data_IF_449523095202
#
_entry.id   IF_449523095202
#
_cell.length_a   1.000
_cell.length_b   1.000
_cell.length_c   1.000
_cell.angle_alpha   90.00
_cell.angle_beta   90.00
_cell.angle_gamma   90.00
#
_symmetry.space_group_name_H-M   'P 1'
#
loop_
_entity.id
_entity.type
_entity.pdbx_description
1 polymer ?
#
# COMPACT_ATOMS: atom_id res chain seq x y z
N UNK A 1 -10.63 15.76 -9.44
CA UNK A 1 -10.20 15.26 -7.77
C UNK A 1 -11.02 15.73 -6.74
N UNK A 2 -12.02 15.54 -5.93
CA UNK A 2 -12.64 15.34 -4.92
C UNK A 2 -11.88 16.25 -3.98
N UNK A 3 -12.63 17.12 -3.42
CA UNK A 3 -11.61 17.31 -1.74
C UNK A 3 -11.43 16.58 -0.61
N UNK A 4 -10.16 15.88 -0.62
CA UNK A 4 -10.51 14.84 0.55
C UNK A 4 -10.64 15.35 2.03
N UNK A 5 -10.10 16.57 1.90
CA UNK A 5 -9.97 17.54 3.00
C UNK A 5 -11.54 17.35 3.76
N UNK A 6 -12.47 16.87 2.91
CA UNK A 6 -13.59 16.96 3.37
C UNK A 6 -14.10 15.01 3.76
N UNK A 7 -13.69 14.22 3.99
CA UNK A 7 -13.92 13.04 4.35
C UNK A 7 -13.58 12.63 5.69
N UNK A 8 -13.59 11.63 6.41
CA UNK A 8 -13.10 11.62 7.32
C UNK A 8 -11.80 10.36 7.00
N UNK A 9 -10.88 10.57 6.78
CA UNK A 9 -9.66 9.95 6.20
C UNK A 9 -8.11 9.92 6.89
N UNK A 10 -7.55 8.87 6.79
CA UNK A 10 -6.50 9.11 7.65
C UNK A 10 -4.88 8.32 6.92
N UNK A 11 -4.24 8.95 6.52
CA UNK A 11 -2.74 8.69 6.08
C UNK A 11 -2.13 7.50 6.92
N UNK A 12 -2.08 6.29 6.57
CA UNK A 12 -0.96 5.25 7.38
C UNK A 12 0.32 5.06 6.00
N UNK A 13 1.41 4.75 7.09
CA UNK A 13 2.37 4.70 6.20
C UNK A 13 3.29 3.17 6.51
N UNK A 14 3.93 2.32 6.05
CA UNK A 14 4.70 1.14 6.11
C UNK A 14 5.73 1.03 4.89
N UNK A 15 6.81 0.03 5.64
CA UNK A 15 7.82 0.12 5.17
C UNK A 15 8.66 -0.94 4.80
N UNK A 16 9.36 -1.70 3.72
CA UNK A 16 9.80 -3.03 3.47
C UNK A 16 11.53 -2.64 3.29
N UNK A 17 12.03 -3.75 3.45
CA UNK A 17 12.94 -3.54 2.37
C UNK A 17 13.20 -4.54 1.30
N UNK A 18 13.51 -3.95 0.42
CA UNK A 18 13.43 -4.30 -1.41
C UNK A 18 14.76 -4.74 -1.63
N UNK A 19 15.03 -5.99 -2.34
CA UNK A 19 15.68 -7.04 -2.81
C UNK A 19 16.73 -6.36 -3.82
N UNK A 20 17.74 -6.85 -3.03
CA UNK A 20 19.15 -5.95 -4.05
C UNK A 20 19.16 -6.31 -5.51
N UNK A 21 19.76 -5.41 -6.31
CA UNK A 21 19.57 -5.69 -7.96
C UNK A 21 18.35 -5.23 -8.38
N UNK A 22 17.83 -4.53 -7.95
CA UNK A 22 16.42 -3.73 -8.68
C UNK A 22 16.66 -1.98 -8.65
N UNK A 23 16.27 -1.81 -9.79
CA UNK A 23 16.27 -0.57 -9.89
C UNK A 23 16.23 0.48 -8.66
N UNK A 24 14.70 0.20 -8.08
CA UNK A 24 14.63 0.79 -6.64
C UNK A 24 15.51 0.43 -5.45
N UNK A 25 16.43 -0.78 -5.52
CA UNK A 25 17.25 -0.90 -3.87
C UNK A 25 18.53 0.21 -4.15
N UNK A 26 18.96 0.38 -5.64
CA UNK A 26 19.78 1.34 -6.21
C UNK A 26 19.61 2.83 -5.71
N UNK A 27 18.54 3.14 -5.90
CA UNK A 27 18.37 4.52 -4.92
C UNK A 27 17.90 4.62 -3.41
N UNK A 28 17.28 3.42 -3.06
CA UNK A 28 16.55 3.38 -1.47
C UNK A 28 16.49 1.79 -1.33
N UNK A 29 16.97 1.42 -0.21
CA UNK A 29 17.20 0.01 0.15
C UNK A 29 15.51 -0.49 0.69
N UNK A 30 14.54 0.32 0.82
CA UNK A 30 13.25 0.36 1.32
C UNK A 30 12.09 0.61 0.40
N UNK A 31 11.30 -0.13 0.00
CA UNK A 31 9.79 0.44 -0.19
C UNK A 31 9.23 0.91 0.46
N UNK A 32 8.44 2.51 0.18
CA UNK A 32 7.49 2.49 1.32
C UNK A 32 6.38 2.69 0.59
N UNK A 33 5.13 2.26 1.55
CA UNK A 33 3.68 2.55 1.15
C UNK A 33 2.76 3.28 1.87
N UNK A 34 2.20 4.21 1.25
CA UNK A 34 0.95 5.31 1.61
C UNK A 34 -0.44 4.27 1.72
N UNK A 35 -1.17 4.77 2.64
CA UNK A 35 -2.59 4.42 2.80
C UNK A 35 -3.47 5.67 2.51
N UNK A 36 -4.18 5.82 2.37
CA UNK A 36 -5.57 6.87 2.92
C UNK A 36 -6.53 5.80 3.08
N UNK A 37 -7.37 5.74 3.67
CA UNK A 37 -8.23 4.95 4.11
C UNK A 37 -9.50 5.88 4.89
N UNK A 38 -10.81 5.75 4.28
CA UNK A 38 -11.69 6.22 4.45
C UNK A 38 -11.87 5.57 6.08
N UNK A 39 -12.34 6.32 7.15
CA UNK A 39 -12.18 5.52 8.39
C UNK A 39 -13.96 5.25 8.75
N UNK A 40 -15.15 5.73 8.07
CA UNK A 40 -16.29 5.31 8.30
C UNK A 40 -16.97 4.11 7.40
N UNK A 41 -15.55 4.06 6.88
CA UNK A 41 -15.55 2.36 6.06
C UNK A 41 -14.91 1.48 5.93
N UNK A 42 -13.83 1.66 6.09
CA UNK A 42 -12.74 1.48 6.45
C UNK A 42 -11.96 0.22 5.07
N UNK A 43 -11.96 1.54 4.35
CA UNK A 43 -12.16 1.18 2.60
C UNK A 43 -10.72 2.27 2.18
N UNK A 44 -9.71 1.68 1.78
CA UNK A 44 -8.33 2.49 0.82
C UNK A 44 -9.02 3.02 -0.10
N UNK A 45 -8.92 4.69 0.01
CA UNK A 45 -9.47 5.47 -0.74
C UNK A 45 -8.28 5.79 -1.99
N UNK A 46 -6.79 6.18 -1.28
CA UNK A 46 -6.01 6.04 -2.03
C UNK A 46 -4.86 5.48 -1.55
N UNK A 47 -3.60 5.58 -2.53
CA UNK A 47 -2.18 4.78 -2.12
C UNK A 47 -1.05 5.78 -2.90
N UNK A 48 0.28 5.24 -2.52
CA UNK A 48 0.84 6.03 -3.46
C UNK A 48 2.61 5.03 -2.58
N UNK A 49 3.17 4.34 -3.57
CA UNK A 49 4.48 3.52 -3.82
C UNK A 49 6.15 4.42 -4.22
N UNK A 50 6.58 3.95 -3.07
CA UNK A 50 7.85 4.53 -3.50
C UNK A 50 8.72 4.11 -4.89
N UNK A 51 7.82 3.20 -5.96
CA UNK A 51 8.52 3.19 -7.18
C UNK A 51 9.32 3.91 -7.64
N UNK A 52 10.56 3.60 -8.64
CA UNK A 52 11.04 4.51 -9.82
C UNK A 52 10.37 5.01 -10.97
N UNK A 53 9.81 3.74 -11.12
CA UNK A 53 8.17 4.03 -12.73
C UNK A 53 7.16 4.59 -12.12
N UNK A 54 6.56 5.67 -11.92
CA UNK A 54 5.42 5.51 -11.93
C UNK A 54 4.36 4.57 -12.59
N UNK A 55 4.46 4.39 -13.02
CA UNK A 55 3.37 2.84 -13.78
C UNK A 55 3.41 1.81 -13.03
N UNK A 56 4.35 1.25 -11.73
CA UNK A 56 4.31 0.48 -11.04
C UNK A 56 3.58 0.63 -10.08
N UNK A 57 3.87 2.12 -9.65
CA UNK A 57 2.95 2.76 -8.32
C UNK A 57 1.73 2.92 -8.58
N UNK A 58 1.09 3.29 -9.83
CA UNK A 58 0.01 3.53 -10.32
C UNK A 58 -1.21 2.07 -10.42
N UNK A 59 -0.35 1.21 -11.08
CA UNK A 59 -0.74 0.24 -11.26
C UNK A 59 -1.13 -1.10 -9.67
N UNK A 60 -0.27 -0.85 -8.92
CA UNK A 60 -0.61 -0.90 -7.07
C UNK A 60 -1.56 -0.59 -7.08
N UNK A 61 -1.91 1.16 -6.79
CA UNK A 61 -2.82 1.97 -6.44
C UNK A 61 -4.43 1.09 -6.69
N UNK A 62 -4.19 0.57 -8.68
CA UNK A 62 -5.32 0.25 -9.00
C UNK A 62 -5.80 -1.21 -8.43
N UNK A 63 -4.46 -2.11 -7.76
CA UNK A 63 -5.49 -2.72 -7.08
C UNK A 63 -5.62 -2.91 -5.66
N UNK A 64 -5.24 -1.72 -5.46
CA UNK A 64 -5.78 -1.36 -3.87
C UNK A 64 -6.96 -0.44 -3.32
N UNK A 65 -7.33 0.29 -4.09
CA UNK A 65 -7.98 0.99 -4.36
C UNK A 65 -9.79 0.58 -4.24
N UNK A 66 -10.46 0.95 -3.38
CA UNK A 66 -12.27 0.03 -2.71
C UNK A 66 -11.58 -0.77 -2.13
N UNK A 67 -10.53 -1.70 -1.81
CA UNK A 67 -10.54 -2.55 -0.48
C UNK A 67 -10.93 -2.26 0.65
N UNK A 68 -11.31 -2.94 0.85
CA UNK A 68 -11.46 -3.17 2.89
C UNK A 68 -10.17 -3.17 3.22
N UNK A 69 -9.77 -2.39 4.27
CA UNK A 69 -9.08 -3.16 4.98
C UNK A 69 -9.19 -4.03 6.88
N UNK A 70 -10.90 -4.19 6.78
CA UNK A 70 -11.03 -5.24 7.63
C UNK A 70 -11.12 -6.47 7.22
N UNK A 71 -11.02 -7.47 8.16
CA UNK A 71 -10.66 -9.05 8.41
C UNK A 71 -9.28 -9.39 7.47
N UNK A 72 -8.27 -8.55 7.74
CA UNK A 72 -6.53 -9.01 8.08
C UNK A 72 -5.91 -8.85 6.93
N UNK A 73 -6.45 -8.16 5.71
CA UNK A 73 -5.26 -8.13 4.05
C UNK A 73 -5.70 -9.51 3.26
N UNK A 74 -6.33 -10.32 3.71
CA UNK A 74 -6.32 -11.43 2.65
C UNK A 74 -6.40 -11.18 1.32
N UNK A 75 -7.52 -10.78 0.73
CA UNK A 75 -7.57 -10.40 -0.55
C UNK A 75 -7.10 -9.03 -1.17
N UNK A 76 -6.39 -8.37 -0.75
CA UNK A 76 -4.93 -7.10 -1.03
C UNK A 76 -3.79 -8.66 -1.07
N UNK A 77 -4.01 -9.31 0.02
CA UNK A 77 -2.51 -10.74 -0.52
C UNK A 77 -2.54 -11.27 -1.53
N UNK A 78 -4.05 -11.89 -1.97
CA UNK A 78 -4.27 -12.41 -2.99
C UNK A 78 -3.92 -11.72 -4.44
N UNK A 79 -4.46 -10.85 -4.49
CA UNK A 79 -4.66 -10.06 -5.73
C UNK A 79 -3.20 -9.39 -5.73
N UNK A 80 -2.13 -9.35 -5.06
CA UNK A 80 -1.04 -8.45 -5.25
C UNK A 80 0.31 -10.34 -5.62
N UNK A 81 -0.54 -10.71 -4.74
CA UNK A 81 0.39 -12.54 -5.25
C UNK A 81 0.32 -12.43 -6.91
N UNK A 82 -1.09 -12.39 -7.18
CA UNK A 82 -1.67 -12.62 -8.30
C UNK A 82 -0.91 -11.66 -9.90
N UNK A 83 -1.45 -10.57 -9.31
CA UNK A 83 -1.21 -9.10 -10.28
C UNK A 83 -0.05 -8.79 -10.30
N UNK A 84 1.07 -8.64 -9.29
CA UNK A 84 2.04 -7.73 -9.29
C UNK A 84 3.73 -9.28 -8.94
N UNK A 85 3.97 -9.56 -10.22
CA UNK A 85 5.07 -10.28 -10.24
C UNK A 85 6.15 -10.02 -10.60
N UNK A 86 6.41 -9.22 -10.04
CA UNK A 86 8.29 -9.01 -9.84
C UNK A 86 8.79 -9.02 -8.54
N UNK A 87 10.52 -8.74 -8.63
CA UNK A 87 10.92 -9.48 -7.58
C UNK A 87 10.71 -8.88 -6.23
N UNK A 88 10.50 -7.58 -5.82
CA UNK A 88 10.06 -6.92 -4.81
C UNK A 88 8.60 -7.45 -4.25
N UNK A 89 7.68 -8.58 -4.65
CA UNK A 89 6.36 -8.32 -4.31
C UNK A 89 6.17 -8.83 -2.77
N UNK A 90 7.25 -9.61 -2.14
CA UNK A 90 7.40 -9.85 -0.66
C UNK A 90 7.32 -8.44 -0.07
N UNK A 91 8.39 -7.79 -0.48
CA UNK A 91 8.66 -6.17 0.27
C UNK A 91 7.21 -5.37 0.21
N UNK A 92 6.05 -5.30 -1.40
CA UNK A 92 5.32 -5.01 -1.20
C UNK A 92 4.31 -4.98 0.06
N UNK A 93 4.20 -6.84 -0.27
CA UNK A 93 3.12 -7.28 0.63
C UNK A 93 3.86 -6.43 2.58
N UNK A 94 4.86 -6.77 2.64
CA UNK A 94 5.16 -6.50 3.77
C UNK A 94 4.96 -4.62 3.97
N UNK A 95 5.19 -3.92 3.49
CA UNK A 95 5.01 -2.52 3.51
C UNK A 95 3.33 -2.24 3.40
N UNK A 96 2.64 -2.55 3.00
CA UNK A 96 0.94 -2.55 2.51
C UNK A 96 0.87 -3.19 4.29
N UNK A 97 1.11 -4.66 4.95
CA UNK A 97 0.82 -4.99 5.63
C UNK A 97 1.22 -4.00 6.86
N UNK A 98 2.36 -3.47 7.04
CA UNK A 98 2.97 -2.52 7.93
C UNK A 98 1.99 -1.14 8.34
N UNK A 99 1.59 -0.65 6.96
CA UNK A 99 0.80 0.42 6.56
C UNK A 99 -0.92 0.09 7.56
N UNK A 100 -1.47 -0.75 6.92
CA UNK A 100 -2.77 -1.27 7.92
C UNK A 100 -3.06 -1.75 9.29
N UNK A 101 -1.60 -2.37 9.70
CA UNK A 101 -1.61 -2.87 10.97
C UNK A 101 -1.61 -2.16 11.84
N UNK A 102 -0.47 -0.41 11.54
CA UNK A 102 -0.33 0.91 11.67
C UNK A 102 -2.47 1.74 11.92
N UNK A 103 -2.90 1.20 11.27
CA UNK A 103 -4.24 1.58 11.06
C UNK A 103 -5.05 1.19 12.43
N UNK A 104 -5.13 -0.30 11.97
CA UNK A 104 -6.13 -0.79 13.27
C UNK A 104 -5.74 -0.97 14.53
N UNK A 105 -3.80 -0.99 14.74
CA UNK A 105 -3.60 -0.56 16.28
C UNK A 105 -4.48 0.60 16.58
N UNK A 106 -4.72 1.79 15.97
CA UNK A 106 -4.78 2.80 16.10
C UNK A 106 -6.56 2.81 16.73
N UNK A 107 -7.44 1.92 16.17
CA UNK A 107 -8.90 1.87 16.31
C UNK A 107 -9.39 0.91 16.87
N UNK A 108 -8.51 0.20 17.68
CA UNK A 108 -8.25 -0.90 19.03
C UNK A 108 -8.21 0.14 20.31
#
# INVERSE_FOLDING_TARGET
>A
MGNEATKNTVLTAGFAQIPKGTPLHEISSMVGCVLIIDVDKDEICDASFTFVMDKTSEFLVQLLVGKTVVDGLKEITEVIQERFLAPGQGAVLQAIRAAVERYVEKKS
#
